data_IF_159122330797
#
_entry.id   IF_159122330797
#
_cell.length_a   1.000
_cell.length_b   1.000
_cell.length_c   1.000
_cell.angle_alpha   90.00
_cell.angle_beta   90.00
_cell.angle_gamma   90.00
#
_symmetry.space_group_name_H-M   'P 1'
#
loop_
_entity.id
_entity.type
_entity.pdbx_description
1 polymer ?
#
# COMPACT_ATOMS: atom_id res chain seq x y z
N UNK A 1 17.44 -12.79 2.56
CA UNK A 1 16.41 -14.22 2.50
C UNK A 1 17.69 -15.16 3.17
N UNK A 2 16.67 -16.13 4.11
CA UNK A 2 17.08 -17.11 4.69
C UNK A 2 18.33 -18.39 3.82
N UNK A 3 17.47 -18.25 2.30
CA UNK A 3 17.93 -18.83 1.93
C UNK A 3 20.27 -18.48 1.21
N UNK A 4 20.38 -17.63 1.60
CA UNK A 4 22.07 -17.03 1.75
C UNK A 4 22.50 -16.21 3.07
N UNK A 5 22.03 -16.73 3.99
CA UNK A 5 22.54 -16.43 5.24
C UNK A 5 23.61 -17.79 6.02
N UNK A 6 24.71 -17.52 5.91
CA UNK A 6 25.79 -18.46 6.78
C UNK A 6 24.94 -18.76 7.95
N UNK A 7 25.13 -20.61 8.14
CA UNK A 7 24.64 -20.95 8.99
C UNK A 7 23.53 -21.80 9.20
N UNK A 8 22.42 -21.38 7.95
CA UNK A 8 21.38 -21.52 7.71
C UNK A 8 21.03 -22.81 6.36
N UNK A 9 20.12 -23.48 6.83
CA UNK A 9 19.93 -24.39 5.13
C UNK A 9 18.32 -23.95 5.56
N UNK A 10 18.13 -23.67 3.85
CA UNK A 10 16.32 -24.11 3.61
C UNK A 10 16.74 -24.94 2.43
N UNK A 11 15.38 -26.13 2.48
CA UNK A 11 15.14 -26.57 1.01
C UNK A 11 13.85 -26.24 1.36
N UNK A 12 13.27 -26.65 -0.01
CA UNK A 12 12.37 -26.61 -0.96
C UNK A 12 11.48 -27.85 -1.46
N UNK A 13 10.66 -28.37 -0.45
CA UNK A 13 10.26 -29.64 -1.02
C UNK A 13 8.91 -29.87 -1.84
N UNK A 14 8.64 -29.65 -2.87
CA UNK A 14 7.42 -29.48 -3.76
C UNK A 14 6.55 -30.83 -3.94
N UNK A 15 5.67 -30.93 -3.46
CA UNK A 15 4.81 -32.31 -3.70
C UNK A 15 4.86 -32.73 -4.95
N UNK A 16 5.13 -32.35 -6.20
CA UNK A 16 5.17 -32.59 -7.64
C UNK A 16 6.39 -33.48 -8.01
N UNK A 17 7.72 -32.81 -6.98
CA UNK A 17 8.36 -33.25 -7.08
C UNK A 17 9.24 -34.97 -5.87
N UNK A 18 8.75 -34.75 -5.09
CA UNK A 18 9.15 -35.80 -3.90
C UNK A 18 8.19 -37.34 -4.33
N UNK A 19 7.16 -37.38 -5.19
CA UNK A 19 6.39 -38.51 -5.38
C UNK A 19 6.25 -39.39 -4.16
N UNK A 20 5.74 -38.13 -3.48
CA UNK A 20 5.02 -39.15 -2.20
C UNK A 20 3.41 -39.25 -1.94
N UNK A 21 3.11 -38.04 -2.94
CA UNK A 21 1.30 -38.25 -3.71
C UNK A 21 1.83 -38.65 -4.86
N UNK A 22 1.19 -39.76 -5.14
CA UNK A 22 0.04 -39.82 -6.55
C UNK A 22 0.13 -38.82 -7.29
N UNK A 23 0.16 -39.29 -8.48
CA UNK A 23 0.17 -38.08 -9.75
C UNK A 23 -1.90 -37.48 -9.71
N UNK A 24 -2.10 -38.93 -9.44
CA UNK A 24 -4.08 -38.81 -10.10
C UNK A 24 -4.24 -37.69 -8.45
N UNK A 25 -3.89 -37.74 -7.00
CA UNK A 25 -4.46 -36.69 -6.24
C UNK A 25 -3.69 -35.43 -6.38
N UNK A 26 -2.37 -35.38 -7.37
CA UNK A 26 -1.86 -34.08 -7.50
C UNK A 26 -3.40 -33.56 -8.60
N UNK A 27 -3.42 -34.22 -9.80
CA UNK A 27 -4.05 -33.21 -10.50
C UNK A 27 -5.40 -33.29 -9.91
N UNK A 28 -6.06 -33.94 -9.18
CA UNK A 28 -7.64 -33.90 -8.68
C UNK A 28 -7.74 -32.53 -7.71
N UNK A 29 -6.50 -32.01 -6.95
CA UNK A 29 -6.00 -31.07 -6.44
C UNK A 29 -6.47 -30.03 -7.06
N UNK A 30 -5.48 -29.75 -8.11
CA UNK A 30 -5.12 -29.31 -8.90
C UNK A 30 -6.46 -28.34 -9.81
N UNK A 31 -7.38 -29.64 -10.07
CA UNK A 31 -8.89 -30.09 -11.00
C UNK A 31 -10.47 -29.02 -9.57
N UNK A 32 -9.68 -29.15 -8.22
CA UNK A 32 -10.95 -28.55 -7.40
C UNK A 32 -10.83 -27.40 -6.68
N UNK A 33 -9.32 -27.03 -6.44
CA UNK A 33 -8.90 -25.84 -5.72
C UNK A 33 -8.10 -24.63 -6.65
N UNK A 34 -8.49 -22.97 -6.43
CA UNK A 34 -7.64 -22.29 -6.69
C UNK A 34 -6.56 -22.49 -6.82
N UNK A 35 -6.10 -22.29 -8.10
CA UNK A 35 -4.49 -22.12 -8.84
C UNK A 35 -3.64 -21.91 -7.37
N UNK A 36 -3.93 -21.04 -7.20
CA UNK A 36 -3.05 -20.39 -5.94
C UNK A 36 -2.89 -20.55 -4.77
N UNK A 37 -3.98 -21.41 -4.67
CA UNK A 37 -3.74 -22.45 -3.35
C UNK A 37 -2.96 -23.63 -3.71
N UNK A 38 -3.41 -24.23 -4.42
CA UNK A 38 -2.86 -25.22 -5.45
C UNK A 38 -1.06 -24.86 -5.05
N UNK A 39 -0.49 -23.93 -5.61
CA UNK A 39 0.70 -23.65 -6.09
C UNK A 39 1.58 -23.19 -4.58
N UNK A 40 0.65 -22.85 -3.08
CA UNK A 40 1.32 -22.48 -1.78
C UNK A 40 1.43 -24.31 -1.24
N UNK A 41 -0.13 -24.83 -1.51
CA UNK A 41 0.01 -25.69 -0.40
C UNK A 41 0.34 -27.17 -0.97
N UNK A 42 0.95 -27.05 -2.28
CA UNK A 42 1.55 -28.39 -3.05
C UNK A 42 2.71 -27.95 -3.40
N UNK A 43 2.86 -27.01 -3.96
CA UNK A 43 4.25 -26.29 -4.81
C UNK A 43 5.51 -25.54 -3.98
N UNK A 44 5.20 -25.13 -2.46
CA UNK A 44 6.13 -24.36 -1.80
C UNK A 44 5.88 -23.27 -2.03
N UNK A 45 4.97 -22.11 -3.21
CA UNK A 45 5.02 -21.39 -3.74
C UNK A 45 4.73 -20.33 -2.53
N UNK A 46 5.87 -19.33 -2.19
CA UNK A 46 5.79 -18.34 -1.04
C UNK A 46 5.33 -17.15 -2.17
N UNK A 47 5.04 -17.14 -3.42
CA UNK A 47 4.19 -15.77 -4.45
C UNK A 47 2.70 -16.47 -4.47
N UNK A 48 2.43 -17.73 -4.43
CA UNK A 48 1.31 -17.94 -4.69
C UNK A 48 0.17 -16.90 -3.93
N UNK A 49 -0.67 -16.68 -4.21
CA UNK A 49 -2.00 -15.60 -3.68
C UNK A 49 -2.28 -15.99 -1.98
N UNK A 50 -1.91 -15.75 -1.35
CA UNK A 50 -2.55 -15.96 0.38
C UNK A 50 -3.41 -15.47 -0.12
N UNK A 51 -4.62 -16.42 0.51
CA UNK A 51 -6.03 -16.34 0.72
C UNK A 51 -6.67 -15.14 0.95
N UNK A 52 -6.85 -14.05 0.66
CA UNK A 52 -7.22 -12.53 0.85
C UNK A 52 -6.29 -11.98 0.50
N UNK A 53 -5.32 -11.82 -0.23
CA UNK A 53 -4.24 -11.03 -0.61
C UNK A 53 -4.66 -10.69 -2.38
N UNK A 54 -5.68 -9.47 -2.01
CA UNK A 54 -6.22 -8.75 -3.04
C UNK A 54 -5.27 -8.29 -3.57
N UNK A 55 -4.08 -8.04 -3.23
CA UNK A 55 -2.98 -6.91 -4.51
C UNK A 55 -1.79 -7.72 -4.80
N UNK A 56 -1.72 -9.28 -4.56
CA UNK A 56 -0.76 -9.70 -5.07
C UNK A 56 0.05 -10.04 -6.37
N UNK A 57 -1.03 -10.07 -7.36
CA UNK A 57 -0.78 -10.31 -9.11
C UNK A 57 0.04 -9.12 -9.19
N UNK A 58 -0.62 -7.63 -8.82
CA UNK A 58 -0.25 -6.38 -8.81
C UNK A 58 1.34 -6.29 -8.73
N UNK A 59 1.35 -6.71 -7.12
CA UNK A 59 2.69 -6.38 -6.51
C UNK A 59 3.49 -7.00 -7.35
N UNK A 60 3.37 -7.98 -7.55
CA UNK A 60 4.24 -9.39 -8.10
C UNK A 60 4.58 -8.68 -9.71
N UNK A 61 4.07 -8.21 -10.18
CA UNK A 61 3.94 -7.46 -11.49
C UNK A 61 4.94 -6.25 -11.63
N UNK A 62 4.38 -5.48 -10.21
CA UNK A 62 5.57 -4.27 -10.41
C UNK A 62 6.94 -4.83 -9.81
N UNK A 63 7.32 -5.64 -9.09
CA UNK A 63 8.59 -6.36 -8.96
C UNK A 63 9.45 -6.61 -10.15
N UNK A 64 8.67 -7.62 -10.54
CA UNK A 64 9.16 -8.06 -11.84
C UNK A 64 9.45 -7.13 -12.94
N UNK A 65 9.03 -5.97 -12.70
CA UNK A 65 8.88 -4.26 -13.36
C UNK A 65 10.51 -4.02 -12.94
N UNK A 66 10.67 -4.04 -11.82
CA UNK A 66 11.83 -2.94 -11.07
C UNK A 66 10.68 -1.85 -10.78
N UNK A 67 9.39 -2.46 -10.55
CA UNK A 67 8.73 -0.82 -10.11
C UNK A 67 8.70 -0.16 -8.51
N UNK A 68 9.23 -1.24 -8.13
CA UNK A 68 9.73 -1.30 -6.02
C UNK A 68 10.68 -1.12 -6.09
N UNK A 69 10.81 0.13 -5.36
CA UNK A 69 12.56 0.25 -5.31
C UNK A 69 12.68 1.79 -4.62
N UNK A 70 13.67 2.56 -4.63
CA UNK A 70 14.32 4.03 -3.97
C UNK A 70 13.24 4.78 -5.50
N UNK A 71 12.65 5.50 -5.33
CA UNK A 71 11.92 6.29 -5.95
C UNK A 71 12.55 8.01 -5.54
N UNK A 72 13.44 8.74 -6.07
CA UNK A 72 13.93 10.01 -5.94
C UNK A 72 12.69 10.99 -5.93
N UNK A 73 12.97 12.28 -5.21
CA UNK A 73 11.74 13.17 -5.29
C UNK A 73 12.41 14.43 -6.37
N UNK A 74 11.75 14.72 -7.60
CA UNK A 74 12.19 15.52 -8.54
C UNK A 74 11.34 16.95 -7.92
N UNK A 75 12.10 18.03 -7.93
CA UNK A 75 11.98 19.25 -7.79
C UNK A 75 10.47 20.01 -8.44
N UNK A 76 10.54 19.17 -9.59
CA UNK A 76 9.83 19.72 -10.28
C UNK A 76 8.52 19.68 -10.88
N UNK A 77 8.23 18.79 -9.77
CA UNK A 77 6.62 18.52 -9.15
C UNK A 77 6.38 18.49 -8.01
N UNK A 78 4.80 19.14 -7.88
CA UNK A 78 4.71 18.95 -6.30
C UNK A 78 4.18 17.87 -5.83
N UNK A 79 4.09 17.76 -4.64
CA UNK A 79 3.81 16.64 -3.58
C UNK A 79 2.84 16.61 -3.28
N UNK A 80 1.42 15.87 -3.60
CA UNK A 80 0.53 14.60 -3.17
C UNK A 80 0.68 14.18 -2.19
N UNK A 81 0.13 14.11 -0.95
CA UNK A 81 -0.30 13.39 0.01
C UNK A 81 -1.60 12.59 0.03
N UNK A 82 -1.70 11.46 0.34
CA UNK A 82 -2.82 10.30 0.46
C UNK A 82 -2.93 9.87 2.10
N UNK A 83 -3.64 10.13 2.62
CA UNK A 83 -3.95 9.72 4.33
C UNK A 83 -5.15 8.91 3.76
N UNK A 84 -4.32 7.87 5.32
CA UNK A 84 -5.43 6.83 5.93
C UNK A 84 -5.18 7.32 7.51
N UNK A 85 -6.57 7.58 8.55
CA UNK A 85 -6.47 8.72 9.68
C UNK A 85 -6.95 7.36 10.43
N UNK A 86 -5.93 6.60 11.52
CA UNK A 86 -6.38 5.98 12.74
C UNK A 86 -5.95 7.00 13.96
N UNK A 87 -6.00 6.30 15.19
CA UNK A 87 -5.96 6.92 16.63
C UNK A 87 -5.65 5.54 17.00
N UNK A 88 -6.54 4.68 16.98
CA UNK A 88 -5.75 3.63 17.77
C UNK A 88 -5.36 2.72 16.92
N UNK A 89 -5.34 2.31 15.62
CA UNK A 89 -4.38 2.28 14.26
C UNK A 89 -3.67 2.89 13.77
N UNK A 90 -2.63 2.74 13.31
CA UNK A 90 -2.14 3.30 12.54
C UNK A 90 -2.41 4.88 11.92
N UNK A 91 -1.86 5.81 11.55
CA UNK A 91 -1.92 6.74 10.35
C UNK A 91 -0.97 6.68 9.47
N UNK A 92 -1.72 6.54 8.53
CA UNK A 92 -0.34 6.42 7.02
C UNK A 92 -0.72 7.75 6.17
N UNK A 93 0.37 8.21 5.78
CA UNK A 93 0.60 9.24 5.07
C UNK A 93 1.30 8.77 3.80
N UNK A 94 1.15 8.58 2.59
CA UNK A 94 1.89 8.42 1.24
C UNK A 94 2.12 9.92 0.50
N UNK A 95 3.56 9.84 0.79
CA UNK A 95 3.65 10.82 -0.23
C UNK A 95 4.02 10.95 -1.87
N UNK A 96 3.79 11.22 -2.50
CA UNK A 96 3.23 11.00 -4.08
C UNK A 96 3.98 12.08 -5.04
N UNK A 97 4.36 12.45 -6.02
CA UNK A 97 4.47 13.28 -7.19
C UNK A 97 4.12 12.42 -8.40
N UNK A 98 3.32 13.02 -9.01
CA UNK A 98 2.17 13.03 -10.60
C UNK A 98 3.24 13.68 -11.86
N UNK A 99 3.67 12.44 -12.48
CA UNK A 99 3.92 12.96 -14.06
C UNK A 99 3.51 14.19 -14.58
N UNK A 100 3.94 14.44 -15.52
CA UNK A 100 3.24 15.37 -16.75
C UNK A 100 2.26 14.43 -17.25
N UNK A 101 0.97 14.55 -17.41
CA UNK A 101 -0.33 14.29 -17.93
C UNK A 101 -0.62 12.78 -17.24
N UNK A 102 0.26 12.54 -15.93
CA UNK A 102 -0.70 11.95 -15.01
C UNK A 102 -0.21 10.27 -14.97
N UNK A 103 0.76 10.42 -16.00
CA UNK A 103 1.13 9.05 -16.40
C UNK A 103 1.80 7.52 -15.53
N UNK A 104 2.58 8.59 -14.64
CA UNK A 104 3.53 7.78 -13.13
C UNK A 104 2.70 8.43 -12.17
N UNK A 105 2.90 7.66 -11.37
CA UNK A 105 2.42 8.11 -9.60
C UNK A 105 3.92 7.13 -8.96
N UNK A 106 4.95 8.46 -8.67
CA UNK A 106 5.95 8.18 -8.24
C UNK A 106 5.47 8.86 -6.34
N UNK A 107 5.84 7.30 -6.03
CA UNK A 107 5.61 7.26 -4.33
C UNK A 107 6.70 7.84 -3.28
N UNK A 108 7.49 8.54 -3.20
CA UNK A 108 8.27 9.01 -2.59
C UNK A 108 8.70 8.95 -1.05
N UNK A 109 7.51 9.26 -0.45
CA UNK A 109 7.97 8.97 0.85
C UNK A 109 6.65 8.64 1.36
N UNK A 110 6.55 7.68 2.66
CA UNK A 110 5.40 7.28 3.47
C UNK A 110 5.86 7.31 4.92
N UNK A 111 4.85 8.15 6.04
CA UNK A 111 4.79 8.13 7.18
C UNK A 111 3.83 6.40 7.15
N UNK A 112 4.36 6.15 8.88
CA UNK A 112 3.29 5.01 9.47
C UNK A 112 3.46 5.39 11.30
N UNK A 113 2.29 6.02 11.75
CA UNK A 113 2.54 6.04 13.25
C UNK A 113 1.14 5.70 13.96
N UNK A 114 1.02 5.49 15.26
CA UNK A 114 0.35 5.26 15.63
C UNK A 114 -0.02 6.10 17.44
N UNK A 115 -0.74 6.27 17.83
CA UNK A 115 -1.51 7.38 18.59
C UNK A 115 -1.16 8.80 18.48
N UNK A 116 -0.38 9.43 17.39
CA UNK A 116 -0.61 10.89 17.08
C UNK A 116 -1.57 11.77 17.02
N UNK A 117 -2.03 12.52 17.22
CA UNK A 117 -2.78 13.85 16.63
C UNK A 117 -2.52 14.46 15.19
N UNK A 118 -3.78 15.16 14.77
CA UNK A 118 -3.41 16.14 13.67
C UNK A 118 -2.62 17.03 14.05
N UNK A 119 -2.12 17.85 15.23
CA UNK A 119 -0.96 18.58 15.18
C UNK A 119 0.34 18.53 15.16
N UNK A 120 0.83 16.76 15.56
CA UNK A 120 2.15 16.16 15.50
C UNK A 120 2.20 16.31 13.49
N UNK A 121 1.09 15.86 12.72
CA UNK A 121 1.53 15.95 11.46
C UNK A 121 1.40 16.94 10.82
N UNK A 122 0.54 18.20 11.06
CA UNK A 122 0.77 19.24 10.72
C UNK A 122 2.69 19.87 10.65
N UNK A 123 3.01 19.70 11.86
CA UNK A 123 4.47 20.13 12.21
C UNK A 123 5.42 18.68 11.30
N UNK A 124 5.06 17.69 11.60
CA UNK A 124 5.68 16.70 10.31
C UNK A 124 5.73 17.32 9.16
N UNK A 125 4.70 18.00 8.43
CA UNK A 125 4.98 17.86 6.70
C UNK A 125 5.30 19.57 6.65
N UNK A 126 5.63 20.24 7.61
CA UNK A 126 6.36 21.42 7.43
C UNK A 126 8.01 20.90 7.75
N UNK A 127 8.24 20.55 8.52
CA UNK A 127 9.49 19.61 8.89
C UNK A 127 10.10 19.10 7.55
N UNK A 128 8.64 17.79 6.43
CA UNK A 128 9.58 17.38 5.31
C UNK A 128 9.59 18.60 4.81
N UNK A 129 9.07 19.65 4.37
CA UNK A 129 9.26 20.46 3.56
C UNK A 129 10.17 21.35 3.68
N UNK A 130 10.81 21.55 4.91
CA UNK A 130 12.47 22.37 5.42
C UNK A 130 13.08 21.54 4.82
N UNK A 131 13.05 20.23 4.89
CA UNK A 131 14.25 19.06 5.23
C UNK A 131 14.34 18.52 3.35
N UNK A 132 13.41 18.55 2.66
CA UNK A 132 13.47 17.14 1.31
C UNK A 132 13.33 18.42 0.86
N UNK A 133 12.61 19.98 0.74
CA UNK A 133 12.25 20.34 -0.03
C UNK A 133 10.73 20.66 -0.42
N UNK A 134 9.79 19.84 0.01
CA UNK A 134 8.61 19.29 -0.61
C UNK A 134 7.70 20.94 -0.52
N UNK A 135 7.15 20.87 -1.89
CA UNK A 135 5.90 21.75 -2.48
C UNK A 135 4.72 21.06 -2.48
N UNK A 136 3.85 21.37 -1.23
CA UNK A 136 2.48 20.48 -1.21
C UNK A 136 1.34 21.59 -2.70
N UNK A 137 0.94 20.18 -3.46
CA UNK A 137 0.08 20.47 -4.05
C UNK A 137 -1.85 20.40 -3.65
N UNK A 138 -1.91 19.41 -2.90
CA UNK A 138 -2.77 18.77 -1.89
C UNK A 138 -2.97 17.91 -1.66
N UNK A 139 -3.68 17.57 -0.12
CA UNK A 139 -3.81 16.69 0.88
C UNK A 139 -5.36 15.72 0.48
N UNK A 140 -5.26 14.81 0.60
CA UNK A 140 -6.59 13.55 0.53
C UNK A 140 -6.46 13.04 1.43
N UNK A 141 -7.95 12.88 1.88
CA UNK A 141 -8.21 12.20 3.42
C UNK A 141 -9.64 11.07 3.17
N UNK A 142 -9.81 10.27 3.45
CA UNK A 142 -10.94 9.46 3.38
C UNK A 142 -12.28 10.59 3.82
N UNK A 143 -13.31 9.85 2.94
CA UNK A 143 -14.57 10.26 3.24
C UNK A 143 -15.07 10.31 4.87
N UNK A 144 -15.06 10.07 6.09
CA UNK A 144 -15.01 9.97 7.18
C UNK A 144 -14.79 11.06 7.95
N UNK A 145 -13.69 12.17 7.39
CA UNK A 145 -13.13 12.51 7.97
C UNK A 145 -14.28 13.95 8.12
N UNK A 146 -15.15 14.16 7.35
CA UNK A 146 -16.07 15.12 7.81
C UNK A 146 -16.98 14.81 9.04
N UNK A 147 -16.98 13.80 9.50
CA UNK A 147 -17.77 13.34 10.63
C UNK A 147 -17.05 14.15 12.21
N UNK A 148 -18.42 14.89 12.65
CA UNK A 148 -18.02 15.68 13.80
C UNK A 148 -17.76 14.75 15.02
N UNK A 149 -16.94 15.37 16.09
CA UNK A 149 -16.50 14.41 17.17
C UNK A 149 -17.52 14.97 18.39
N UNK A 150 -17.99 14.27 19.04
CA UNK A 150 -18.75 14.53 20.48
C UNK A 150 -18.01 14.97 21.16
N UNK A 151 -16.57 14.82 21.88
CA UNK A 151 -15.91 15.76 22.73
C UNK A 151 -15.43 17.05 21.86
N UNK A 152 -15.38 17.53 20.60
CA UNK A 152 -15.54 18.95 20.66
C UNK A 152 -16.21 19.55 19.63
N UNK A 153 -16.99 19.01 18.90
CA UNK A 153 -18.13 18.94 18.12
C UNK A 153 -17.52 19.75 16.64
N UNK A 154 -16.10 19.38 16.46
CA UNK A 154 -15.45 20.06 15.08
C UNK A 154 -15.46 18.14 14.38
N UNK A 155 -15.18 18.52 13.09
CA UNK A 155 -14.72 17.39 12.10
C UNK A 155 -13.14 17.03 12.54
N UNK A 156 -12.34 16.21 12.28
CA UNK A 156 -11.06 16.36 11.53
C UNK A 156 -10.76 17.02 10.75
N UNK A 157 -11.99 17.04 10.07
CA UNK A 157 -11.43 18.16 8.38
C UNK A 157 -11.56 19.79 8.96
N UNK A 158 -11.96 20.17 10.10
CA UNK A 158 -12.37 21.52 10.47
C UNK A 158 -10.67 21.78 11.29
N UNK A 159 -10.70 20.47 12.47
CA UNK A 159 -9.34 20.49 12.77
C UNK A 159 -8.40 20.99 12.29
N UNK A 160 -7.98 20.16 11.20
CA UNK A 160 -6.69 19.94 10.39
C UNK A 160 -6.96 20.89 9.26
N UNK A 161 -7.58 22.05 8.98
CA UNK A 161 -8.07 23.31 7.79
C UNK A 161 -7.43 24.03 9.43
N UNK A 162 -7.59 24.41 10.73
CA UNK A 162 -7.19 25.03 11.73
C UNK A 162 -5.56 25.02 11.76
N UNK A 163 -4.74 23.91 11.27
CA UNK A 163 -3.72 23.47 11.77
C UNK A 163 -3.07 24.24 10.22
N UNK A 164 -3.06 24.38 9.34
CA UNK A 164 -3.13 24.59 7.68
C UNK A 164 -3.69 23.54 6.80
N UNK A 165 -3.50 22.13 7.51
CA UNK A 165 -3.76 21.20 6.21
C UNK A 165 -5.19 21.63 5.78
N UNK A 166 -5.34 21.88 4.37
CA UNK A 166 -6.49 21.42 3.64
C UNK A 166 -6.99 20.27 2.93
N UNK A 167 -7.77 19.62 3.40
CA UNK A 167 -8.37 18.08 2.94
C UNK A 167 -9.01 18.49 1.79
N UNK A 168 -8.70 17.55 0.75
CA UNK A 168 -9.17 17.11 -0.55
C UNK A 168 -10.19 15.62 -0.06
N UNK A 169 -11.46 15.44 -0.12
CA UNK A 169 -12.00 14.33 0.86
C UNK A 169 -12.45 13.97 -0.44
N UNK A 170 -11.59 12.71 -0.40
CA UNK A 170 -12.33 11.50 -1.33
C UNK A 170 -13.42 10.81 -1.27
N UNK A 171 -14.05 10.57 -2.48
CA UNK A 171 -15.21 10.08 -2.61
C UNK A 171 -15.39 8.98 -1.78
N UNK A 172 -16.40 8.60 -1.24
CA UNK A 172 -17.51 7.04 -1.08
C UNK A 172 -17.63 6.25 -1.90
N UNK A 173 -16.35 5.08 -2.33
CA UNK A 173 -16.79 4.21 -3.22
C UNK A 173 -17.06 2.74 -2.19
N UNK A 174 -18.03 2.02 -2.87
CA UNK A 174 -18.08 0.46 -2.84
C UNK A 174 -16.43 -0.27 -2.67
N UNK A 175 -16.71 -1.31 -1.52
CA UNK A 175 -15.01 -1.73 -1.12
C UNK A 175 -14.74 -2.37 -2.70
N UNK A 176 -15.31 -2.63 -3.33
CA UNK A 176 -15.34 -3.80 -4.56
C UNK A 176 -14.74 -2.75 -5.82
N UNK A 177 -15.15 -1.38 -5.84
CA UNK A 177 -14.55 -0.46 -7.05
C UNK A 177 -13.62 0.30 -6.31
N UNK A 178 -13.28 0.59 -5.14
CA UNK A 178 -12.01 0.60 -4.51
C UNK A 178 -11.25 -0.20 -4.63
N UNK A 179 -11.21 -1.35 -4.49
CA UNK A 179 -9.99 -1.91 -4.44
C UNK A 179 -9.86 -2.26 -6.34
N UNK A 180 -10.74 -2.56 -7.27
CA UNK A 180 -10.69 -2.66 -8.64
C UNK A 180 -9.92 -1.39 -9.36
N UNK A 181 -10.13 -0.02 -8.31
CA UNK A 181 -9.83 1.62 -8.58
C UNK A 181 -7.86 1.30 -8.35
N UNK A 182 -7.52 0.58 -7.26
CA UNK A 182 -6.48 0.20 -6.49
C UNK A 182 -5.68 -0.29 -7.91
N UNK A 183 -5.96 -1.62 -8.19
CA UNK A 183 -5.44 -2.78 -8.99
C UNK A 183 -5.22 -2.33 -10.43
N UNK A 184 -6.12 -1.05 -10.99
CA UNK A 184 -6.05 -0.29 -12.22
C UNK A 184 -5.02 1.24 -11.90
N UNK A 185 -4.53 1.33 -10.85
CA UNK A 185 -3.24 2.43 -10.54
C UNK A 185 -2.06 2.06 -10.04
N UNK A 186 -2.18 0.71 -9.53
CA UNK A 186 -0.65 -0.17 -9.22
C UNK A 186 0.06 -0.21 -10.12
N UNK A 187 -0.34 -0.42 -11.53
CA UNK A 187 0.87 -0.75 -12.43
C UNK A 187 1.66 0.95 -12.80
N UNK A 188 1.05 1.85 -12.79
CA UNK A 188 1.14 3.18 -12.92
C UNK A 188 2.48 4.00 -11.66
N UNK A 189 2.16 3.13 -10.49
CA UNK A 189 3.37 3.16 -9.46
C UNK A 189 4.42 2.53 -9.28
N UNK A 190 5.71 3.97 -8.84
CA UNK A 190 6.97 3.65 -8.60
C UNK A 190 7.80 3.94 -7.16
#
# INVERSE_FOLDING_TARGET
TAKETEGWHCAVYKASQTGILPEEELRAAKETMPEGIYEAEFECSFEANVQGAVYARELSKMEENDQIGRVPFDPAFKVQTFWDLGINDSTVILFAQLSAGNRAINIIDHVNMTGEGLPYYADLLDQKAQQHGYSYEAHYAPHDIVVREMGSGKSRQETALSLGINFRVAQKLPLEEGINAVKMTLPRCF
#
